data_IF_219968553778
#
_entry.id   IF_219968553778
#
_cell.length_a   1.000
_cell.length_b   1.000
_cell.length_c   1.000
_cell.angle_alpha   90.00
_cell.angle_beta   90.00
_cell.angle_gamma   90.00
#
_symmetry.space_group_name_H-M   'P 1'
#
loop_
_entity.id
_entity.type
_entity.pdbx_description
1 polymer ?
#
# COMPACT_ATOMS: atom_id res chain seq x y z
N UNK A 1 4.75 -16.14 12.33
CA UNK A 1 4.21 -15.07 12.04
C UNK A 1 2.80 -15.30 10.55
N UNK A 2 2.25 -14.00 11.07
CA UNK A 2 0.62 -14.01 10.17
C UNK A 2 1.35 -14.15 8.58
N UNK A 3 0.87 -14.85 7.94
CA UNK A 3 0.71 -15.56 6.76
C UNK A 3 -0.06 -14.67 5.89
N UNK A 4 -0.50 -13.17 6.05
CA UNK A 4 -0.96 -12.14 5.42
C UNK A 4 0.17 -11.46 4.20
N UNK A 5 -0.95 -12.31 3.01
CA UNK A 5 -0.11 -11.73 1.46
C UNK A 5 -1.02 -10.85 0.71
N UNK A 6 -2.52 -10.71 1.29
CA UNK A 6 -3.40 -9.50 1.01
C UNK A 6 -3.81 -8.63 1.85
N UNK A 7 -3.70 -7.46 1.48
CA UNK A 7 -4.48 -6.54 2.70
C UNK A 7 -5.35 -5.58 2.41
N UNK A 8 -6.26 -5.58 2.47
CA UNK A 8 -7.48 -4.69 2.35
C UNK A 8 -7.71 -3.61 3.32
N UNK A 9 -7.86 -2.35 2.93
CA UNK A 9 -8.23 -1.32 3.86
C UNK A 9 -9.39 -0.57 3.23
N UNK A 10 -10.78 -0.54 3.73
CA UNK A 10 -12.29 0.28 3.18
C UNK A 10 -12.02 1.27 4.20
N UNK A 11 -12.32 2.50 3.91
CA UNK A 11 -12.73 3.72 4.83
C UNK A 11 -11.68 3.64 6.34
N UNK A 12 -10.74 3.64 5.77
CA UNK A 12 -9.49 3.70 6.23
C UNK A 12 -8.11 4.20 6.41
N UNK A 13 -8.51 5.86 7.65
CA UNK A 13 -7.90 6.57 7.31
C UNK A 13 -7.20 6.39 8.95
N UNK A 14 -6.05 6.03 8.60
CA UNK A 14 -4.74 5.11 9.88
C UNK A 14 -3.83 5.37 8.80
N UNK A 15 -3.48 6.35 9.00
CA UNK A 15 -1.38 7.16 8.44
C UNK A 15 -0.78 5.96 9.14
N UNK A 16 -0.67 6.15 10.77
CA UNK A 16 0.03 5.66 11.99
C UNK A 16 0.09 3.61 11.74
N UNK A 17 -1.10 3.04 11.04
CA UNK A 17 -0.88 2.03 10.58
C UNK A 17 -0.47 1.52 9.34
N UNK A 18 -0.87 1.87 8.60
CA UNK A 18 0.53 2.18 7.20
C UNK A 18 1.64 2.86 7.27
N UNK A 19 2.15 3.19 8.24
CA UNK A 19 3.69 3.77 8.69
C UNK A 19 4.12 2.24 9.07
N UNK A 20 3.52 1.53 9.82
CA UNK A 20 3.23 0.74 10.61
C UNK A 20 3.90 -0.31 9.78
N UNK A 21 3.39 -0.48 8.26
CA UNK A 21 4.12 -1.19 7.25
C UNK A 21 5.53 -1.00 6.60
N UNK A 22 5.71 -0.07 6.58
CA UNK A 22 7.31 0.42 6.14
C UNK A 22 8.16 -0.67 6.60
N UNK A 23 8.66 -0.21 8.19
CA UNK A 23 9.25 -0.94 8.75
C UNK A 23 9.10 -0.89 10.65
N UNK A 24 9.13 -2.36 11.22
CA UNK A 24 9.06 -2.38 12.52
C UNK A 24 10.31 -3.24 12.51
N UNK A 25 11.47 -2.97 13.59
CA UNK A 25 12.41 -3.23 13.76
C UNK A 25 12.49 -4.94 14.09
N UNK A 26 11.60 -5.41 14.44
CA UNK A 26 11.00 -6.54 15.10
C UNK A 26 9.72 -7.39 14.76
N UNK A 27 9.50 -6.99 13.78
CA UNK A 27 8.20 -7.31 13.51
C UNK A 27 7.52 -6.68 12.00
N UNK A 28 8.01 -6.94 10.80
CA UNK A 28 6.93 -6.56 9.89
C UNK A 28 5.40 -6.95 10.16
N UNK A 29 4.95 -6.03 10.09
CA UNK A 29 3.55 -6.41 10.00
C UNK A 29 3.28 -6.69 8.70
N UNK A 30 3.03 -7.97 8.10
CA UNK A 30 2.56 -8.59 7.02
C UNK A 30 3.91 -8.67 6.65
N UNK A 31 5.16 -9.59 6.85
CA UNK A 31 6.07 -9.87 5.83
C UNK A 31 6.25 -10.14 4.77
N UNK A 32 5.08 -11.09 4.90
CA UNK A 32 4.72 -11.52 3.44
C UNK A 32 3.66 -10.73 2.36
N UNK A 33 3.88 -10.02 2.78
CA UNK A 33 2.17 -8.96 1.99
C UNK A 33 2.83 -8.52 0.27
N UNK A 34 1.95 -9.62 -0.39
CA UNK A 34 2.11 -9.09 -1.67
C UNK A 34 0.93 -8.45 -2.33
N UNK A 35 0.02 -8.03 -2.02
CA UNK A 35 -1.08 -7.70 -2.26
C UNK A 35 -2.01 -6.17 -1.39
N UNK A 36 -1.85 -4.88 -1.79
CA UNK A 36 -2.47 -3.97 -0.98
C UNK A 36 -3.69 -3.48 -1.61
N UNK A 37 -4.76 -3.64 -0.98
CA UNK A 37 -6.02 -2.66 -1.56
C UNK A 37 -6.37 -1.61 -0.29
N UNK A 38 -6.69 -0.19 -1.68
CA UNK A 38 -6.90 0.83 -0.83
C UNK A 38 -8.39 1.36 -1.14
N UNK A 39 -9.10 1.06 -0.28
CA UNK A 39 -10.56 1.88 -0.66
C UNK A 39 -11.17 2.89 -0.37
N UNK A 40 -11.80 4.17 -0.62
CA UNK A 40 -12.38 5.21 0.27
C UNK A 40 -11.65 5.53 1.64
N UNK A 41 -10.35 5.76 1.67
CA UNK A 41 -9.37 5.89 2.42
C UNK A 41 -8.45 6.90 1.95
N UNK A 42 -7.86 7.58 3.15
CA UNK A 42 -6.93 9.00 2.72
C UNK A 42 -5.31 8.14 2.96
N UNK A 43 -4.78 8.16 1.96
CA UNK A 43 -3.22 8.00 1.55
C UNK A 43 -2.59 9.07 1.36
N UNK A 44 -1.39 9.18 2.17
CA UNK A 44 -0.65 9.90 1.28
C UNK A 44 0.64 8.96 0.24
N UNK A 45 0.75 9.80 -0.72
CA UNK A 45 1.69 9.61 -1.71
C UNK A 45 2.96 8.96 -1.55
N UNK A 46 3.75 9.26 -0.55
CA UNK A 46 5.08 9.46 0.27
C UNK A 46 4.93 7.98 0.86
N UNK A 47 3.63 8.07 1.21
CA UNK A 47 3.49 6.85 2.27
C UNK A 47 3.65 5.52 1.72
N UNK A 48 2.88 5.39 0.48
CA UNK A 48 2.47 4.35 -0.78
C UNK A 48 3.64 3.76 -1.24
N UNK A 49 4.34 5.07 -1.55
CA UNK A 49 6.05 4.89 -2.24
C UNK A 49 6.74 4.01 -1.23
N UNK A 50 6.56 4.36 -0.32
CA UNK A 50 7.64 3.53 0.79
C UNK A 50 7.02 2.54 1.39
N UNK A 51 5.86 1.92 1.52
CA UNK A 51 5.31 0.84 1.38
C UNK A 51 5.18 -0.39 0.56
N UNK A 52 5.47 0.35 -0.51
CA UNK A 52 6.19 -0.63 -1.90
C UNK A 52 7.09 -0.51 -1.51
N UNK A 53 8.32 0.14 -2.07
CA UNK A 53 9.84 0.11 -1.56
C UNK A 53 9.95 -0.81 -0.78
N UNK A 54 9.72 -0.87 0.81
CA UNK A 54 10.22 -1.90 1.92
C UNK A 54 9.75 -3.36 1.23
N UNK A 55 8.51 -3.81 0.50
CA UNK A 55 8.48 -4.67 -0.02
C UNK A 55 8.89 -4.75 -1.89
N UNK A 56 9.70 -4.37 -2.39
CA UNK A 56 9.79 -3.99 -4.07
C UNK A 56 9.97 -5.89 -4.36
N UNK A 57 10.58 -6.80 -3.96
CA UNK A 57 10.97 -8.31 -4.53
C UNK A 57 10.24 -8.82 -4.67
N UNK A 58 8.65 -8.55 -3.11
CA UNK A 58 7.23 -9.46 -3.09
C UNK A 58 5.90 -8.52 -3.39
N UNK A 59 5.95 -7.46 -3.56
CA UNK A 59 4.81 -6.68 -3.98
C UNK A 59 4.46 -6.56 -4.51
N UNK A 60 3.52 -8.00 -5.36
CA UNK A 60 2.80 -7.87 -6.73
C UNK A 60 2.06 -6.83 -7.09
N UNK A 61 0.98 -6.22 -6.30
CA UNK A 61 -0.41 -5.43 -7.13
C UNK A 61 -0.62 -4.68 -5.82
N UNK A 62 -1.16 -3.46 -6.15
CA UNK A 62 -1.73 -2.45 -5.29
C UNK A 62 -3.05 -1.90 -6.48
N UNK A 63 -3.97 -2.31 -5.26
CA UNK A 63 -5.51 -1.61 -5.84
C UNK A 63 -6.09 -0.60 -5.27
N UNK A 64 -6.32 0.62 -5.52
CA UNK A 64 -6.84 2.06 -5.21
C UNK A 64 -7.98 2.59 -5.67
N UNK A 65 -8.70 2.36 -5.11
CA UNK A 65 -10.26 2.90 -5.50
C UNK A 65 -10.74 4.25 -4.46
N UNK A 66 -11.40 5.17 -5.50
CA UNK A 66 -12.05 6.41 -4.62
C UNK A 66 -10.95 6.93 -3.30
N UNK A 67 -9.49 6.61 -3.52
CA UNK A 67 -9.18 7.32 -2.17
C UNK A 67 -8.54 8.50 -2.65
N UNK A 68 -8.33 9.64 -1.79
CA UNK A 68 -7.82 10.84 -1.68
C UNK A 68 -6.18 10.81 -1.23
N UNK A 69 -5.31 11.98 -1.39
CA UNK A 69 -4.23 11.90 -1.31
C UNK A 69 -3.70 11.15 -1.99
N UNK A 70 -3.98 10.35 -3.05
CA UNK A 70 -3.25 10.10 -4.45
C UNK A 70 -4.04 10.16 -5.77
N UNK A 71 -3.28 11.04 -6.40
CA UNK A 71 -3.73 11.74 -8.13
C UNK A 71 -3.38 10.24 -8.94
N UNK A 72 -3.62 10.69 -10.09
CA UNK A 72 -3.61 9.51 -11.46
C UNK A 72 -2.08 9.94 -11.66
N UNK A 73 -1.59 10.69 -11.69
CA UNK A 73 0.09 11.16 -12.31
C UNK A 73 0.73 10.30 -11.33
N UNK A 74 0.49 10.23 -9.74
CA UNK A 74 0.87 9.47 -8.69
C UNK A 74 0.69 7.61 -9.05
N UNK A 75 -0.27 7.59 -9.71
CA UNK A 75 -0.62 6.43 -9.94
C UNK A 75 0.17 5.94 -10.95
N UNK A 76 0.13 6.71 -11.91
CA UNK A 76 1.37 6.17 -13.13
C UNK A 76 2.50 6.37 -12.82
N UNK A 77 3.12 6.85 -11.61
CA UNK A 77 4.69 6.69 -11.21
C UNK A 77 4.73 5.40 -10.55
N UNK A 78 3.85 4.89 -9.42
CA UNK A 78 3.68 3.43 -9.01
C UNK A 78 3.63 2.73 -9.50
N UNK A 79 3.08 2.59 -11.18
CA UNK A 79 3.18 1.57 -12.49
C UNK A 79 4.45 0.75 -12.48
N UNK A 80 5.62 1.91 -12.20
CA UNK A 80 7.37 1.49 -12.69
C UNK A 80 7.63 0.26 -11.43
N UNK A 81 6.93 0.37 -10.22
CA UNK A 81 7.12 -0.55 -9.22
C UNK A 81 6.40 -1.40 -8.80
N UNK A 82 4.78 -1.97 -9.08
CA UNK A 82 4.22 -2.46 -8.97
C UNK A 82 3.01 -2.52 -10.13
N UNK A 83 2.54 -3.93 -10.09
CA UNK A 83 1.00 -3.65 -10.36
C UNK A 83 0.31 -2.76 -10.13
N UNK A 84 -0.50 -1.60 -10.57
CA UNK A 84 -1.57 -0.67 -9.72
C UNK A 84 -2.78 -0.60 -10.81
N UNK A 85 -3.64 -0.85 -10.13
CA UNK A 85 -5.37 -0.92 -10.19
C UNK A 85 -5.55 0.09 -9.38
N UNK A 86 -6.32 1.16 -10.72
CA UNK A 86 -6.90 2.48 -10.02
C UNK A 86 -7.91 2.63 -10.12
N UNK A 87 -9.25 2.91 -9.59
CA UNK A 87 -10.82 3.34 -10.01
C UNK A 87 -10.78 4.59 -9.09
N UNK A 88 -11.36 5.92 -9.60
CA UNK A 88 -11.53 6.85 -9.09
C UNK A 88 -12.85 7.06 -8.35
#
# INVERSE_FOLDING_TARGET
>A
MPAITLLSLSECDAPMFLEMLIVAPTGHLCPLLEALHLQESYVRQSLLVDIINSRRPQMMHVQITRCSGIDEYTASELRSLAKIGWVK
#
